data_IF_181530945853
#
_entry.id   IF_181530945853
#
_cell.length_a   1.000
_cell.length_b   1.000
_cell.length_c   1.000
_cell.angle_alpha   90.00
_cell.angle_beta   90.00
_cell.angle_gamma   90.00
#
_symmetry.space_group_name_H-M   'P 1'
#
loop_
_entity.id
_entity.type
_entity.pdbx_description
1 polymer ?
#
# COMPACT_ATOMS: atom_id res chain seq x y z
N UNK A 1 -6.44 -2.85 4.32
CA UNK A 1 -4.98 -1.77 4.42
C UNK A 1 -5.44 -0.80 3.97
N UNK A 2 -4.91 0.49 4.71
CA UNK A 2 -5.21 1.64 4.81
C UNK A 2 -4.45 2.43 3.42
N UNK A 3 -4.65 3.37 2.81
CA UNK A 3 -3.75 4.49 1.84
C UNK A 3 -3.55 5.42 2.03
N UNK A 4 -2.70 6.37 2.20
CA UNK A 4 -2.30 7.72 2.34
C UNK A 4 -2.21 8.52 1.34
N UNK A 5 -3.66 8.58 1.48
CA UNK A 5 -4.56 9.31 -0.32
C UNK A 5 -3.55 10.84 -0.36
N UNK A 6 -2.81 11.58 0.79
CA UNK A 6 -2.40 12.83 0.65
C UNK A 6 -0.84 12.91 0.03
N UNK A 7 -0.33 11.71 0.22
CA UNK A 7 0.76 11.49 -0.59
C UNK A 7 1.10 10.80 -1.59
N UNK A 8 -0.37 9.97 -2.13
CA UNK A 8 -0.51 9.75 -2.88
C UNK A 8 -0.84 10.66 -4.54
N UNK A 9 -1.66 11.43 -3.72
CA UNK A 9 -2.20 13.04 -4.59
C UNK A 9 -0.68 13.66 -4.92
N UNK A 10 0.66 13.67 -3.93
CA UNK A 10 1.41 14.14 -4.42
C UNK A 10 2.36 13.52 -5.43
N UNK A 11 2.40 12.40 -5.26
CA UNK A 11 3.47 11.38 -6.07
C UNK A 11 2.18 11.22 -7.58
N UNK A 12 0.97 11.48 -7.52
CA UNK A 12 0.29 11.86 -8.89
C UNK A 12 0.77 13.40 -9.41
N UNK A 13 0.95 14.43 -8.91
CA UNK A 13 1.39 15.77 -9.26
C UNK A 13 2.51 15.75 -9.57
N UNK A 14 3.63 14.84 -8.83
CA UNK A 14 4.96 14.66 -9.41
C UNK A 14 5.27 13.78 -10.89
N UNK A 15 4.70 12.89 -10.89
CA UNK A 15 4.89 11.81 -12.28
C UNK A 15 3.56 11.67 -12.84
N UNK A 16 2.59 12.33 -13.24
CA UNK A 16 1.78 12.66 -14.02
C UNK A 16 0.91 14.08 -14.26
N UNK A 17 1.83 15.30 -13.21
CA UNK A 17 1.26 16.49 -13.67
C UNK A 17 -0.12 16.74 -13.01
N UNK A 18 -0.36 16.01 -12.06
CA UNK A 18 -1.59 15.84 -11.54
C UNK A 18 -2.97 15.22 -12.64
N UNK A 19 -2.87 14.50 -13.83
CA UNK A 19 -3.66 14.17 -14.26
C UNK A 19 -4.08 12.34 -14.02
N UNK A 20 -5.09 12.26 -13.67
CA UNK A 20 -5.69 10.96 -12.99
C UNK A 20 -5.66 10.02 -14.64
N UNK A 21 -6.09 10.08 -15.51
CA UNK A 21 -5.66 9.62 -16.53
C UNK A 21 -4.70 9.13 -16.96
N UNK A 22 -3.58 9.54 -17.05
CA UNK A 22 -2.40 9.30 -17.08
C UNK A 22 -1.54 8.52 -16.15
N UNK A 23 -2.05 9.21 -14.42
CA UNK A 23 -1.64 8.17 -13.08
C UNK A 23 -2.45 6.73 -13.53
N UNK A 24 -3.42 6.80 -13.51
CA UNK A 24 -4.11 5.36 -14.08
C UNK A 24 -3.42 4.55 -15.05
N UNK A 25 -3.04 5.24 -15.91
CA UNK A 25 -2.13 4.48 -16.60
C UNK A 25 -1.19 4.19 -16.80
N UNK A 26 -0.64 4.62 -15.67
CA UNK A 26 0.99 4.19 -15.11
C UNK A 26 0.24 3.25 -14.42
N UNK A 27 -0.33 3.32 -13.37
CA UNK A 27 -1.19 2.18 -12.40
C UNK A 27 -1.64 0.84 -13.70
N UNK A 28 -1.76 0.92 -14.31
CA UNK A 28 -2.37 0.07 -15.04
C UNK A 28 -4.04 -0.17 -14.27
N UNK A 29 -4.66 1.07 -14.16
CA UNK A 29 -5.68 0.92 -13.27
C UNK A 29 -6.81 1.77 -14.04
N UNK A 30 -7.84 1.38 -14.27
CA UNK A 30 -9.31 2.27 -14.84
C UNK A 30 -9.24 4.02 -13.89
N UNK A 31 -9.65 4.73 -14.19
CA UNK A 31 -9.46 5.96 -14.04
C UNK A 31 -10.74 6.42 -12.60
N UNK A 32 -11.76 5.67 -12.84
CA UNK A 32 -12.93 6.02 -12.33
C UNK A 32 -12.51 4.96 -10.65
N UNK A 33 -11.86 3.79 -10.63
CA UNK A 33 -11.19 2.80 -9.23
C UNK A 33 -9.99 4.02 -8.97
N UNK A 34 -9.18 4.97 -9.76
CA UNK A 34 -8.09 5.66 -8.91
C UNK A 34 -9.08 6.67 -8.87
N UNK A 35 -9.72 7.64 -8.93
CA UNK A 35 -10.29 8.30 -8.49
C UNK A 35 -11.48 8.49 -7.27
N UNK A 36 -12.15 6.90 -7.60
CA UNK A 36 -12.87 6.36 -6.11
C UNK A 36 -11.61 6.35 -5.12
N UNK A 37 -11.15 5.58 -5.22
CA UNK A 37 -10.02 5.73 -4.17
C UNK A 37 -9.44 6.87 -3.76
N UNK A 38 -8.77 7.86 -4.24
CA UNK A 38 -8.37 8.73 -3.73
C UNK A 38 -9.34 10.14 -3.22
N UNK A 39 -10.41 9.94 -3.74
CA UNK A 39 -11.72 11.31 -3.48
C UNK A 39 -12.79 11.11 -2.86
N UNK A 40 -12.95 9.45 -2.76
CA UNK A 40 -13.89 9.13 -1.48
C UNK A 40 -13.34 8.35 -0.24
N UNK A 41 -14.17 7.89 1.02
CA UNK A 41 -14.01 7.58 1.87
C UNK A 41 -13.56 5.84 1.57
N UNK A 42 -13.43 5.12 0.51
CA UNK A 42 -13.32 3.93 0.10
C UNK A 42 -12.36 3.47 0.56
N UNK A 43 -11.66 2.59 1.07
CA UNK A 43 -10.72 1.56 1.08
C UNK A 43 -10.32 0.98 -0.01
N UNK A 44 -8.91 0.89 -0.04
CA UNK A 44 -8.11 0.30 -1.22
C UNK A 44 -8.59 -1.04 -1.21
N UNK A 45 -8.88 -1.29 -2.48
CA UNK A 45 -8.69 -3.02 -2.40
C UNK A 45 -7.06 -3.45 -2.67
N UNK A 46 -7.07 -4.98 -2.88
CA UNK A 46 -6.22 -5.66 -3.17
C UNK A 46 -5.39 -5.85 -3.91
N UNK A 47 -6.45 -5.35 -4.89
CA UNK A 47 -6.00 -5.46 -6.50
C UNK A 47 -5.60 -4.03 -7.07
N UNK A 48 -5.64 -2.76 -6.40
CA UNK A 48 -5.27 -1.53 -6.78
C UNK A 48 -4.08 -1.54 -5.88
N UNK A 49 -4.01 -1.98 -4.55
CA UNK A 49 -2.79 -1.99 -3.34
C UNK A 49 -1.74 -2.80 -4.26
N UNK A 50 -1.87 -4.20 -5.03
CA UNK A 50 -1.03 -4.78 -5.72
C UNK A 50 -0.33 -3.99 -6.86
N UNK A 51 -1.45 -3.60 -8.04
CA UNK A 51 -0.50 -2.60 -8.72
C UNK A 51 0.11 -1.34 -8.36
N UNK A 52 -0.01 -0.82 -7.54
CA UNK A 52 0.32 0.34 -6.50
C UNK A 52 1.94 0.15 -6.10
N UNK A 53 1.87 -1.04 -5.51
CA UNK A 53 2.73 -1.67 -5.23
C UNK A 53 4.43 -1.82 -6.22
N UNK A 54 3.90 -2.41 -7.32
CA UNK A 54 4.41 -2.34 -8.36
C UNK A 54 4.84 -1.46 -9.06
N UNK A 55 4.09 -0.18 -9.20
CA UNK A 55 4.41 0.92 -9.40
C UNK A 55 5.41 1.43 -8.53
N UNK A 56 5.03 1.36 -7.60
CA UNK A 56 6.31 1.77 -6.65
C UNK A 56 7.71 1.19 -6.96
N UNK A 57 7.79 0.10 -6.73
CA UNK A 57 8.56 -0.80 -7.08
C UNK A 57 9.50 -0.71 -8.30
N UNK A 58 8.66 -0.21 -9.58
CA UNK A 58 9.38 -0.13 -10.53
C UNK A 58 9.68 1.76 -10.81
N UNK A 59 9.66 2.17 -9.84
CA UNK A 59 10.00 3.81 -9.92
C UNK A 59 11.08 3.91 -8.78
N UNK A 60 11.34 2.69 -7.39
CA UNK A 60 12.15 3.12 -6.94
C UNK A 60 11.80 3.80 -5.58
N UNK A 61 10.64 3.79 -5.36
CA UNK A 61 9.59 4.17 -4.23
C UNK A 61 9.78 3.25 -3.15
N UNK A 62 9.59 3.53 -2.05
CA UNK A 62 9.14 2.98 -0.72
C UNK A 62 7.87 3.20 -0.75
N UNK A 63 6.96 1.33 -1.08
CA UNK A 63 4.95 1.75 -0.83
C UNK A 63 4.96 1.56 0.40
N UNK A 64 6.02 1.90 1.97
CA UNK A 64 5.21 0.76 2.80
C UNK A 64 5.12 2.70 3.84
N UNK A 65 5.38 3.36 2.77
CA UNK A 65 5.25 5.28 3.19
C UNK A 65 4.00 5.59 2.95
N UNK A 66 3.21 4.80 1.92
CA UNK A 66 1.80 5.12 1.56
C UNK A 66 0.73 4.29 1.85
N UNK A 67 1.00 2.84 2.13
CA UNK A 67 0.40 1.99 3.04
C UNK A 67 0.18 1.58 4.03
N UNK A 68 -0.41 1.79 4.90
CA UNK A 68 -0.93 1.14 6.18
C UNK A 68 -1.84 0.36 6.74
N UNK A 69 -1.34 -0.46 8.26
CA UNK A 69 -2.38 -1.49 8.42
C UNK A 69 -3.46 -0.61 9.61
N UNK A 70 -4.36 -0.54 9.96
CA UNK A 70 -4.82 0.23 10.87
C UNK A 70 -4.79 -0.56 12.43
N UNK A 71 -5.16 -2.08 12.09
CA UNK A 71 -4.62 -2.31 13.69
C UNK A 71 -3.22 -2.99 13.36
N UNK A 72 -2.67 -3.06 14.27
CA UNK A 72 -1.21 -3.69 14.15
C UNK A 72 -1.71 -5.12 14.48
N UNK A 73 -1.16 -6.00 13.54
CA UNK A 73 -1.70 -7.54 13.81
C UNK A 73 -1.15 -7.74 14.96
N UNK A 74 -2.36 -8.44 15.23
CA UNK A 74 -2.34 -8.77 17.28
C UNK A 74 -1.34 -9.91 17.27
N UNK A 75 0.17 -9.80 17.26
CA UNK A 75 0.90 -10.52 17.43
C UNK A 75 0.84 -11.69 18.58
N UNK A 76 0.27 -12.70 17.84
CA UNK A 76 -0.12 -13.93 18.92
C UNK A 76 1.70 -14.69 19.26
N UNK A 77 2.64 -13.59 19.70
CA UNK A 77 3.40 -14.37 20.52
C UNK A 77 3.30 -15.65 21.13
N UNK A 78 3.15 -16.48 20.84
CA UNK A 78 2.30 -17.39 21.60
C UNK A 78 3.24 -19.36 21.56
N UNK A 79 4.82 -18.65 20.89
CA UNK A 79 5.61 -20.09 20.43
C UNK A 79 6.00 -20.20 21.50
N UNK A 80 5.89 -20.98 22.97
CA UNK A 80 6.39 -22.02 23.64
C UNK A 80 7.76 -22.36 23.24
N UNK A 81 8.77 -21.99 23.08
CA UNK A 81 10.04 -22.52 22.79
C UNK A 81 10.34 -23.61 24.05
N UNK A 82 9.93 -24.87 24.24
CA UNK A 82 10.25 -26.13 25.23
C UNK A 82 11.03 -26.72 23.83
N UNK A 83 12.58 -26.82 24.57
CA UNK A 83 13.84 -27.68 24.22
C UNK A 83 15.04 -27.01 25.51
N UNK A 84 15.72 -27.34 26.26
CA UNK A 84 15.56 -29.19 26.50
C UNK A 84 16.85 -28.64 27.54
N UNK A 85 16.98 -30.16 28.47
CA UNK A 85 17.85 -30.41 29.74
C UNK A 85 19.26 -30.14 29.46
N UNK A 86 20.18 -29.25 30.57
CA UNK A 86 21.01 -30.33 30.58
C UNK A 86 21.79 -29.65 31.81
N UNK A 87 22.04 -30.06 32.52
CA UNK A 87 22.76 -31.62 32.95
C UNK A 87 24.30 -31.30 33.15
N UNK A 88 25.10 -30.53 34.26
CA UNK A 88 25.77 -31.10 34.95
C UNK A 88 26.03 -30.44 36.56
#
# INVERSE_FOLDING_TARGET
MFLNKEKVKKLMSIHAEGNYHEFARQLEVDVAQLHRVLNTKSVAGPKFLGRFMKFCKKNGLDYNEYIFLDKPLHVCSGGKRHTGTEGS
#
